data_IF_261222311727
#
_entry.id   IF_261222311727
#
_cell.length_a   1.000
_cell.length_b   1.000
_cell.length_c   1.000
_cell.angle_alpha   90.00
_cell.angle_beta   90.00
_cell.angle_gamma   90.00
#
_symmetry.space_group_name_H-M   'P 1'
#
loop_
_entity.id
_entity.type
_entity.pdbx_description
1 polymer ?
#
# COMPACT_ATOMS: atom_id res chain seq x y z
N UNK A 1 19.33 26.44 -9.55
CA UNK A 1 18.95 25.22 -8.94
C UNK A 1 18.53 24.91 -7.44
N UNK A 2 17.10 24.17 -7.29
CA UNK A 2 16.77 23.99 -5.93
C UNK A 2 17.45 22.96 -5.10
N UNK A 3 18.03 23.58 -4.44
CA UNK A 3 18.26 22.34 -3.20
C UNK A 3 17.66 21.48 -2.47
N UNK A 4 17.85 20.06 -3.16
CA UNK A 4 17.13 18.98 -2.86
C UNK A 4 17.41 18.74 -1.23
N UNK A 5 16.90 18.81 -0.10
CA UNK A 5 16.55 18.97 1.32
C UNK A 5 16.87 17.29 1.61
N UNK A 6 17.10 16.98 2.08
CA UNK A 6 16.94 14.79 2.33
C UNK A 6 16.88 15.20 3.59
N UNK A 7 15.50 14.38 4.30
CA UNK A 7 15.11 14.58 5.57
C UNK A 7 16.02 13.57 6.45
N UNK A 8 16.80 13.42 6.86
CA UNK A 8 17.32 12.46 7.87
C UNK A 8 16.07 12.29 9.09
N UNK A 9 16.02 10.94 9.34
CA UNK A 9 15.32 10.29 9.76
C UNK A 9 15.07 10.54 11.49
N UNK A 10 14.91 10.54 12.32
CA UNK A 10 14.76 10.34 13.84
C UNK A 10 14.88 9.10 13.96
N UNK A 11 15.11 8.57 15.32
CA UNK A 11 15.14 6.93 15.84
C UNK A 11 13.73 6.63 16.10
N UNK A 12 13.07 8.20 16.29
CA UNK A 12 11.41 7.37 16.65
C UNK A 12 10.26 7.24 15.24
N UNK A 13 11.37 7.52 14.52
CA UNK A 13 10.45 7.87 12.66
C UNK A 13 10.84 6.54 12.28
N UNK A 14 12.11 6.10 12.35
CA UNK A 14 12.44 4.56 12.08
C UNK A 14 12.07 3.85 12.75
N UNK A 15 11.44 3.97 13.88
CA UNK A 15 10.61 2.62 15.13
C UNK A 15 9.15 2.92 14.07
N UNK A 16 8.39 3.73 13.66
CA UNK A 16 7.09 4.12 13.24
C UNK A 16 7.13 3.14 12.03
N UNK A 17 8.00 3.57 11.35
CA UNK A 17 8.54 3.40 9.49
C UNK A 17 8.49 1.84 9.75
N UNK A 18 9.44 1.28 11.10
CA UNK A 18 9.10 -0.47 10.41
C UNK A 18 8.37 -1.01 10.94
N UNK A 19 7.62 -0.41 12.05
CA UNK A 19 6.36 -0.98 12.19
C UNK A 19 5.06 -1.05 10.83
N UNK A 20 5.11 0.11 10.55
CA UNK A 20 4.24 0.40 8.80
C UNK A 20 4.64 -0.54 8.44
N UNK A 21 5.62 -1.24 8.02
CA UNK A 21 6.63 -1.39 6.90
C UNK A 21 6.47 -3.49 7.18
N UNK A 22 6.15 -3.83 8.55
CA UNK A 22 5.86 -5.13 9.16
C UNK A 22 4.38 -5.39 8.62
N UNK A 23 3.90 -4.05 8.82
CA UNK A 23 2.24 -4.34 8.32
C UNK A 23 2.21 -4.35 6.92
N UNK A 24 2.35 -3.58 6.08
CA UNK A 24 2.43 -3.83 4.99
C UNK A 24 2.63 -5.09 4.14
N UNK A 25 4.35 -5.50 4.65
CA UNK A 25 4.59 -6.77 3.80
C UNK A 25 3.43 -7.66 4.45
N UNK A 26 2.76 -7.90 5.55
CA UNK A 26 1.64 -9.10 5.65
C UNK A 26 0.44 -8.76 4.59
N UNK A 27 -0.17 -7.42 4.24
CA UNK A 27 -0.97 -7.20 3.51
C UNK A 27 -0.61 -7.37 2.01
N UNK A 28 0.82 -7.61 1.49
CA UNK A 28 1.33 -7.88 0.51
C UNK A 28 1.54 -9.59 0.86
N UNK A 29 1.69 -10.26 1.29
CA UNK A 29 1.68 -11.85 1.76
C UNK A 29 0.51 -12.29 1.17
N UNK A 30 -0.44 -11.43 1.97
CA UNK A 30 -2.09 -12.11 2.00
C UNK A 30 -2.49 -11.87 0.43
N UNK A 31 -2.34 -10.18 0.02
CA UNK A 31 -2.75 -10.54 -1.56
C UNK A 31 -2.12 -11.26 -2.46
N UNK A 32 -0.57 -11.32 -2.10
CA UNK A 32 -0.25 -12.54 -3.76
C UNK A 32 -0.73 -13.88 -3.35
N UNK A 33 -0.62 -14.30 -1.72
CA UNK A 33 -1.70 -15.99 -1.52
C UNK A 33 -3.22 -15.62 -2.23
N UNK A 34 -3.71 -14.47 -2.61
CA UNK A 34 -5.55 -14.13 -3.10
C UNK A 34 -5.24 -14.70 -4.58
N UNK A 35 -4.33 -13.85 -5.50
CA UNK A 35 -4.12 -13.87 -6.75
C UNK A 35 -3.81 -14.60 -7.49
N UNK A 36 -4.99 -15.46 -8.19
CA UNK A 36 -5.29 -16.66 -9.36
C UNK A 36 -5.88 -16.19 -10.44
N UNK A 37 -5.59 -16.72 -11.25
CA UNK A 37 -6.38 -16.41 -12.68
C UNK A 37 -7.62 -16.84 -12.58
N UNK A 38 -8.81 -15.38 -12.88
CA UNK A 38 -10.49 -15.52 -12.70
C UNK A 38 -10.72 -14.22 -11.77
N UNK A 39 -9.61 -13.93 -11.10
CA UNK A 39 -9.99 -12.61 -9.99
C UNK A 39 -10.28 -11.50 -10.79
N UNK A 40 -10.43 -10.34 -9.93
CA UNK A 40 -10.52 -9.07 -10.87
C UNK A 40 -9.68 -8.13 -10.01
N UNK A 41 -9.63 -7.00 -10.69
CA UNK A 41 -8.27 -6.18 -9.56
C UNK A 41 -9.35 -5.59 -8.89
N UNK A 42 -10.80 -5.20 -8.73
CA UNK A 42 -11.88 -4.67 -8.00
C UNK A 42 -11.64 -6.14 -6.39
N UNK A 43 -11.35 -7.17 -6.54
CA UNK A 43 -11.19 -8.31 -5.58
C UNK A 43 -10.11 -7.98 -5.00
N UNK A 44 -8.93 -7.89 -5.49
CA UNK A 44 -7.56 -7.50 -5.11
C UNK A 44 -7.48 -6.10 -4.05
N UNK A 45 -8.75 -4.90 -4.65
CA UNK A 45 -8.96 -3.66 -4.12
C UNK A 45 -9.63 -4.27 -2.47
N UNK A 46 -10.97 -4.64 -2.53
CA UNK A 46 -11.48 -5.22 -2.01
C UNK A 46 -10.79 -5.99 -0.37
N UNK A 47 -10.25 -6.82 -0.90
CA UNK A 47 -9.22 -7.53 0.17
C UNK A 47 -8.46 -6.55 0.45
N UNK A 48 -7.95 -5.62 -0.19
CA UNK A 48 -6.84 -5.13 0.41
C UNK A 48 -7.31 -3.95 1.68
N UNK A 49 -8.48 -3.57 1.15
CA UNK A 49 -8.81 -2.68 2.29
C UNK A 49 -9.77 -3.08 3.44
N UNK A 50 -10.13 -4.48 3.42
CA UNK A 50 -10.09 -5.47 4.24
C UNK A 50 -9.03 -5.77 5.36
N UNK A 51 -7.97 -6.01 4.86
CA UNK A 51 -7.12 -5.86 5.61
C UNK A 51 -6.82 -4.90 5.95
N UNK A 52 -6.34 -3.88 5.39
CA UNK A 52 -5.77 -2.36 5.92
C UNK A 52 -7.02 -2.12 7.26
N UNK A 53 -8.35 -2.88 7.03
CA UNK A 53 -9.21 -2.61 8.33
C UNK A 53 -8.81 -3.26 9.50
N UNK A 54 -8.54 -4.60 9.34
CA UNK A 54 -8.12 -6.06 10.35
C UNK A 54 -6.85 -5.38 11.08
N UNK A 55 -6.13 -4.90 10.17
CA UNK A 55 -4.57 -4.65 10.70
C UNK A 55 -4.60 -2.90 11.60
N UNK A 56 -6.13 -2.26 11.45
CA UNK A 56 -5.76 -1.26 12.22
C UNK A 56 -5.31 -0.03 11.65
N UNK A 57 -4.96 0.06 9.74
CA UNK A 57 -4.68 0.75 9.39
C UNK A 57 -5.26 1.70 8.42
N UNK A 58 -4.54 2.90 7.80
CA UNK A 58 -5.51 3.59 6.61
C UNK A 58 -4.43 3.23 5.57
N UNK A 59 -5.26 3.25 4.72
CA UNK A 59 -5.25 2.88 3.11
C UNK A 59 -4.47 4.35 2.49
N UNK A 60 -2.86 4.21 2.06
CA UNK A 60 -2.30 5.39 1.99
C UNK A 60 -3.14 5.41 0.33
N UNK A 61 -3.38 5.14 -0.77
CA UNK A 61 -3.96 5.73 -1.62
C UNK A 61 -5.25 6.33 -2.03
N UNK A 62 -5.74 5.52 -1.21
CA UNK A 62 -7.31 5.93 -1.04
C UNK A 62 -7.60 7.20 -0.85
N UNK A 63 -8.00 7.95 -1.20
CA UNK A 63 -8.25 9.93 -1.26
C UNK A 63 -7.11 10.18 -1.58
N UNK A 64 -5.93 9.58 -1.95
CA UNK A 64 -4.85 10.55 -2.51
C UNK A 64 -5.07 11.19 -3.40
N UNK A 65 -5.27 12.43 -3.68
CA UNK A 65 -5.15 13.20 -4.63
C UNK A 65 -6.56 13.20 -5.69
N UNK A 66 -7.52 12.31 -4.61
CA UNK A 66 -9.11 12.46 -5.43
C UNK A 66 -8.59 10.32 -5.71
N UNK A 67 -7.37 9.67 -5.68
CA UNK A 67 -7.21 8.88 -6.16
C UNK A 67 -8.62 7.73 -5.42
N UNK A 68 -9.39 6.65 -6.11
CA UNK A 68 -10.11 6.18 -5.70
C UNK A 68 -10.20 4.86 -4.64
N UNK A 69 -8.86 4.17 -4.97
CA UNK A 69 -8.95 2.73 -4.52
C UNK A 69 -7.82 2.68 -3.14
N UNK A 70 -7.97 1.44 -2.88
CA UNK A 70 -6.75 1.32 -1.35
C UNK A 70 -5.94 1.27 -2.51
N UNK A 71 -5.18 0.06 -3.45
CA UNK A 71 -4.31 -0.20 -4.12
C UNK A 71 -4.27 0.00 -5.41
N UNK A 72 -3.04 0.14 -5.89
CA UNK A 72 -3.07 0.75 -7.61
C UNK A 72 -2.67 -0.78 -8.62
N UNK A 73 -3.37 -1.47 -9.39
CA UNK A 73 -3.23 -2.58 -9.56
C UNK A 73 -2.86 -1.91 -11.20
N UNK A 74 -1.40 -2.25 -11.92
CA UNK A 74 -1.21 -1.72 -12.85
C UNK A 74 -0.73 -3.17 -13.76
N UNK A 75 -1.83 -3.71 -14.91
CA UNK A 75 -1.48 -5.00 -15.59
C UNK A 75 -0.65 -4.54 -16.77
N UNK A 76 -0.08 -5.88 -17.10
CA UNK A 76 0.96 -5.97 -18.17
C UNK A 76 1.85 -4.50 -18.52
N UNK A 77 1.45 -3.74 -19.73
CA UNK A 77 2.02 -2.48 -20.16
C UNK A 77 1.48 -1.23 -19.58
N UNK A 78 0.51 -1.75 -18.04
CA UNK A 78 0.12 -0.35 -17.61
C UNK A 78 1.29 0.52 -16.14
N UNK A 79 1.57 1.56 -16.43
CA UNK A 79 2.73 2.12 -16.17
C UNK A 79 1.88 3.11 -14.96
N UNK A 80 2.36 3.07 -13.79
CA UNK A 80 1.48 3.60 -12.39
C UNK A 80 2.62 4.40 -11.43
#
# INVERSE_FOLDING_TARGET
>A
MSSRKIIIKSKSDIKKMRKAGIILAQIVQELEAFVEPGITTKDIDDLAFALCEKNHVLPAFKGYEGFPATVCSGLNDIVV
#
